data_IF_143644503717
#
_entry.id   IF_143644503717
#
_cell.length_a   1.000
_cell.length_b   1.000
_cell.length_c   1.000
_cell.angle_alpha   90.00
_cell.angle_beta   90.00
_cell.angle_gamma   90.00
#
_symmetry.space_group_name_H-M   'P 1'
#
loop_
_entity.id
_entity.type
_entity.pdbx_description
1 polymer ?
#
# COMPACT_ATOMS: atom_id res chain seq x y z
N UNK A 1 15.48 -25.04 -29.56
CA UNK A 1 14.35 -25.46 -29.85
C UNK A 1 13.25 -26.27 -29.18
N UNK A 2 13.01 -25.52 -28.21
CA UNK A 2 12.05 -26.44 -27.46
C UNK A 2 10.80 -25.89 -27.12
N UNK A 3 9.68 -26.71 -27.50
CA UNK A 3 8.36 -26.09 -27.45
C UNK A 3 7.65 -26.34 -26.41
N UNK A 4 8.23 -24.98 -25.51
CA UNK A 4 7.79 -24.65 -24.44
C UNK A 4 6.34 -24.07 -24.51
N UNK A 5 5.38 -24.81 -24.79
CA UNK A 5 3.79 -24.82 -24.44
C UNK A 5 3.71 -23.94 -23.15
N UNK A 6 2.78 -23.34 -22.70
CA UNK A 6 2.41 -22.31 -21.56
C UNK A 6 2.03 -23.41 -20.44
N UNK A 7 3.01 -22.82 -19.32
CA UNK A 7 3.00 -23.23 -18.00
C UNK A 7 1.53 -23.64 -17.51
N UNK A 8 1.50 -25.21 -17.09
CA UNK A 8 0.19 -25.32 -16.71
C UNK A 8 -0.30 -24.93 -15.57
N UNK A 9 -0.96 -24.31 -14.85
CA UNK A 9 -1.46 -23.71 -13.33
C UNK A 9 -1.19 -24.77 -12.53
N UNK A 10 -0.48 -23.96 -11.26
CA UNK A 10 -0.09 -25.47 -10.27
C UNK A 10 -1.16 -26.23 -10.01
N UNK A 11 -2.45 -25.72 -10.13
CA UNK A 11 -3.41 -26.66 -9.76
C UNK A 11 -3.99 -27.79 -10.70
N UNK A 12 -3.03 -27.92 -11.33
CA UNK A 12 -3.01 -29.01 -12.44
C UNK A 12 -2.20 -30.18 -12.40
N UNK A 13 -1.15 -29.58 -11.50
CA UNK A 13 0.29 -30.46 -11.46
C UNK A 13 -0.53 -31.23 -9.79
N UNK A 14 0.66 -32.59 -10.28
CA UNK A 14 -0.21 -33.19 -8.93
C UNK A 14 0.51 -33.10 -7.92
N UNK A 15 0.12 -32.97 -6.61
CA UNK A 15 0.39 -32.98 -5.24
C UNK A 15 1.94 -33.95 -4.82
N UNK A 16 3.03 -33.26 -4.55
CA UNK A 16 3.85 -34.05 -4.00
C UNK A 16 4.06 -34.69 -2.85
N UNK A 17 4.69 -35.48 -2.73
CA UNK A 17 4.00 -36.77 -1.52
C UNK A 17 4.52 -35.88 -0.59
N UNK A 18 3.66 -35.58 0.78
CA UNK A 18 4.17 -35.54 1.98
C UNK A 18 5.15 -36.69 3.02
N UNK A 19 6.09 -35.71 3.30
CA UNK A 19 7.16 -36.32 4.02
C UNK A 19 6.93 -36.23 5.11
N UNK A 20 7.18 -37.12 6.32
CA UNK A 20 7.55 -37.58 7.64
C UNK A 20 8.66 -36.85 7.59
N UNK A 21 9.05 -35.41 8.67
CA UNK A 21 10.18 -34.33 8.71
C UNK A 21 10.83 -33.89 7.79
N UNK A 22 10.22 -32.99 7.55
CA UNK A 22 11.06 -31.73 6.86
C UNK A 22 10.45 -31.26 5.10
N UNK A 23 9.91 -30.16 5.23
CA UNK A 23 9.12 -29.75 4.23
C UNK A 23 7.60 -29.87 3.69
N UNK A 24 7.08 -29.60 4.13
CA UNK A 24 5.66 -30.33 2.65
C UNK A 24 5.08 -29.03 1.96
N UNK A 25 4.76 -28.89 1.20
CA UNK A 25 3.86 -27.62 0.27
C UNK A 25 3.46 -26.49 1.20
N UNK A 26 2.95 -27.04 1.87
CA UNK A 26 2.04 -25.33 3.53
C UNK A 26 3.55 -24.70 3.82
N UNK A 27 3.96 -25.53 4.26
CA UNK A 27 5.58 -25.00 4.67
C UNK A 27 6.05 -24.10 4.26
N UNK A 28 6.38 -24.13 3.22
CA UNK A 28 7.12 -23.74 1.70
C UNK A 28 6.11 -22.13 1.38
N UNK A 29 5.08 -22.88 1.80
CA UNK A 29 4.19 -21.01 1.39
C UNK A 29 3.62 -20.64 2.53
N UNK A 30 3.93 -20.99 3.72
CA UNK A 30 3.66 -20.33 4.61
C UNK A 30 5.28 -19.68 4.98
N UNK A 31 6.09 -19.83 4.66
CA UNK A 31 7.59 -19.70 4.84
C UNK A 31 7.60 -17.99 3.74
N UNK A 32 6.73 -18.33 2.66
CA UNK A 32 6.95 -17.32 1.77
C UNK A 32 6.26 -16.47 1.77
N UNK A 33 4.82 -16.47 2.59
CA UNK A 33 3.85 -15.26 3.14
C UNK A 33 4.69 -14.36 3.89
N UNK A 34 5.64 -15.14 5.06
CA UNK A 34 6.08 -14.38 6.38
C UNK A 34 6.72 -13.55 5.53
N UNK A 35 7.70 -13.83 4.57
CA UNK A 35 9.04 -13.55 4.21
C UNK A 35 8.26 -11.80 3.22
N UNK A 36 7.26 -12.15 2.67
CA UNK A 36 6.56 -11.21 1.47
C UNK A 36 5.77 -9.97 3.15
N UNK A 37 5.15 -10.76 4.09
CA UNK A 37 4.48 -9.81 5.03
C UNK A 37 5.45 -8.73 5.44
N UNK A 38 7.10 -9.12 5.57
CA UNK A 38 7.53 -8.72 6.07
C UNK A 38 8.26 -7.56 5.22
N UNK A 39 8.62 -7.92 4.27
CA UNK A 39 9.48 -7.17 2.92
C UNK A 39 9.09 -6.89 2.06
N UNK A 40 7.61 -7.38 1.84
CA UNK A 40 7.43 -6.93 0.93
C UNK A 40 7.07 -7.70 -0.35
N UNK A 41 6.55 -7.45 -1.78
CA UNK A 41 6.50 -8.58 -2.83
C UNK A 41 8.35 -8.69 -3.26
N UNK A 42 8.95 -7.97 -3.32
CA UNK A 42 10.84 -7.97 -3.65
C UNK A 42 11.45 -8.62 -2.66
N UNK A 43 11.14 -8.64 -1.53
CA UNK A 43 11.61 -9.98 -0.43
C UNK A 43 11.59 -11.16 -1.07
N UNK A 44 10.61 -11.61 -2.02
CA UNK A 44 10.32 -12.99 -2.45
C UNK A 44 11.25 -13.61 -3.36
N UNK A 45 11.89 -14.43 -3.12
CA UNK A 45 12.93 -14.97 -4.12
C UNK A 45 12.96 -16.75 -3.36
N UNK A 46 13.21 -17.32 -4.26
CA UNK A 46 13.20 -18.73 -4.15
C UNK A 46 14.51 -19.29 -3.33
N UNK A 47 15.40 -18.47 -3.09
CA UNK A 47 17.04 -18.43 -2.27
C UNK A 47 16.16 -18.07 -0.53
N UNK A 48 15.48 -16.80 -0.72
CA UNK A 48 15.41 -16.84 0.58
C UNK A 48 14.41 -17.51 1.00
N UNK A 49 13.02 -18.17 0.81
CA UNK A 49 11.95 -19.14 1.06
C UNK A 49 13.18 -20.20 1.66
N UNK A 50 14.00 -20.62 0.32
CA UNK A 50 15.13 -21.86 1.05
C UNK A 50 15.66 -21.87 2.41
N UNK A 51 16.68 -20.35 2.38
CA UNK A 51 17.51 -19.88 3.66
C UNK A 51 16.26 -20.11 4.79
N UNK A 52 15.01 -19.20 4.74
CA UNK A 52 14.27 -19.35 6.07
C UNK A 52 13.70 -20.53 6.09
N UNK A 53 13.85 -22.04 5.51
CA UNK A 53 13.28 -23.18 5.78
C UNK A 53 14.34 -23.67 5.83
N UNK A 54 15.74 -22.97 5.83
CA UNK A 54 16.83 -24.07 6.44
C UNK A 54 17.47 -25.42 5.56
N UNK A 55 16.63 -25.20 4.39
CA UNK A 55 16.77 -25.65 2.89
C UNK A 55 17.88 -25.50 2.31
N UNK A 56 19.18 -26.99 2.44
CA UNK A 56 20.76 -27.11 1.72
C UNK A 56 20.61 -26.69 0.37
N UNK A 57 19.35 -26.07 -0.42
CA UNK A 57 19.41 -25.67 -1.73
C UNK A 57 18.01 -25.12 -2.51
N UNK A 58 18.18 -23.94 -2.76
CA UNK A 58 16.77 -23.70 -3.39
C UNK A 58 15.87 -24.54 -4.59
N UNK A 59 16.72 -25.66 -4.97
CA UNK A 59 16.41 -26.51 -6.04
C UNK A 59 14.93 -27.30 -5.30
N UNK A 60 15.78 -27.60 -3.93
CA UNK A 60 15.05 -28.61 -3.39
C UNK A 60 13.12 -28.16 -3.21
N UNK A 61 12.63 -26.55 -3.05
CA UNK A 61 11.62 -26.24 -3.52
C UNK A 61 10.40 -26.42 -4.33
N UNK A 62 11.46 -26.23 -5.64
CA UNK A 62 10.85 -26.21 -7.04
C UNK A 62 10.32 -27.62 -7.37
N UNK A 63 10.44 -29.29 -6.35
CA UNK A 63 9.69 -30.31 -6.14
C UNK A 63 8.67 -30.03 -5.44
N UNK A 64 8.52 -29.13 -5.04
CA UNK A 64 7.01 -28.74 -4.21
C UNK A 64 5.90 -27.74 -5.53
N UNK A 65 6.64 -26.88 -5.56
CA UNK A 65 5.90 -25.30 -6.02
C UNK A 65 6.35 -25.40 -7.79
N UNK A 66 7.17 -26.34 -8.35
CA UNK A 66 7.50 -26.62 -9.56
C UNK A 66 8.40 -24.99 -10.00
N UNK A 67 7.59 -23.47 -9.98
CA UNK A 67 8.36 -22.22 -10.42
C UNK A 67 8.44 -21.78 -8.98
N UNK A 68 8.51 -20.26 -9.37
CA UNK A 68 8.37 -18.99 -8.33
C UNK A 68 7.36 -18.81 -8.86
N UNK A 69 6.51 -18.62 -9.57
CA UNK A 69 5.20 -18.20 -10.00
C UNK A 69 3.83 -19.37 -9.59
N UNK A 70 4.16 -20.63 -9.54
CA UNK A 70 3.73 -21.98 -8.80
C UNK A 70 3.82 -21.40 -7.36
N UNK A 71 4.56 -20.55 -6.73
CA UNK A 71 4.42 -20.62 -5.30
C UNK A 71 3.69 -19.36 -5.43
N UNK A 72 3.61 -18.23 -5.97
CA UNK A 72 3.19 -17.37 -5.94
C UNK A 72 1.62 -17.52 -6.04
N UNK A 73 0.98 -18.05 -6.79
CA UNK A 73 -0.09 -18.71 -7.23
C UNK A 73 -0.81 -19.37 -5.65
N UNK A 74 0.23 -20.68 -4.96
CA UNK A 74 0.29 -20.82 -4.05
C UNK A 74 -0.22 -19.70 -2.50
N UNK A 75 0.65 -18.58 -2.55
CA UNK A 75 0.34 -17.81 -1.64
C UNK A 75 -0.83 -17.11 -1.93
N UNK A 76 -0.96 -16.52 -2.57
CA UNK A 76 -2.79 -15.98 -3.37
C UNK A 76 -3.55 -16.84 -2.79
N UNK A 77 -3.12 -18.15 -3.08
CA UNK A 77 -4.95 -18.82 -2.76
C UNK A 77 -4.74 -18.90 -1.06
N UNK A 78 -4.05 -19.18 -0.27
CA UNK A 78 -3.27 -19.24 0.86
C UNK A 78 -4.16 -18.12 1.68
N UNK A 79 -3.86 -16.56 1.83
CA UNK A 79 -4.14 -15.67 1.73
C UNK A 79 -5.71 -15.80 1.43
N UNK A 80 -6.09 -15.66 0.40
CA UNK A 80 -7.63 -16.16 -0.20
C UNK A 80 -8.25 -16.75 1.22
N UNK A 81 -8.01 -17.68 1.63
CA UNK A 81 -8.50 -18.79 2.82
C UNK A 81 -8.87 -17.92 3.95
N UNK A 82 -8.43 -16.87 3.95
CA UNK A 82 -9.14 -15.77 5.15
C UNK A 82 -9.80 -15.35 5.13
N UNK A 83 -10.59 -15.24 3.63
CA UNK A 83 -11.70 -14.10 3.79
C UNK A 83 -13.15 -15.47 3.86
N UNK A 84 -13.74 -15.31 5.28
CA UNK A 84 -15.24 -16.47 5.35
C UNK A 84 -16.04 -16.30 4.29
N UNK A 85 -16.47 -17.04 3.49
CA UNK A 85 -17.68 -17.38 2.61
C UNK A 85 -18.31 -18.61 3.08
N UNK A 86 -19.04 -18.31 3.68
CA UNK A 86 -20.25 -19.53 3.98
C UNK A 86 -20.37 -20.36 3.03
N UNK A 87 -20.82 -21.66 3.07
CA UNK A 87 -21.40 -22.54 1.68
C UNK A 87 -22.44 -22.36 0.50
N UNK A 88 -23.24 -21.24 2.07
CA UNK A 88 -24.78 -21.09 1.17
C UNK A 88 -24.68 -19.55 1.16
N UNK A 89 -25.04 -18.45 0.67
CA UNK A 89 -25.06 -17.14 0.78
C UNK A 89 -26.71 -17.07 1.54
N UNK A 90 -26.22 -15.94 2.46
CA UNK A 90 -27.82 -15.51 3.35
C UNK A 90 -28.63 -15.26 2.35
N UNK A 91 -30.14 -14.53 3.09
CA UNK A 91 -30.97 -13.80 2.26
C UNK A 91 -30.32 -12.14 2.07
N UNK A 92 -29.32 -11.44 2.96
CA UNK A 92 -29.36 -10.30 3.38
C UNK A 92 -27.97 -10.07 2.15
N UNK A 93 -28.21 -10.15 0.73
CA UNK A 93 -27.30 -10.32 -0.60
C UNK A 93 -26.05 -9.04 0.12
N UNK A 94 -26.66 -7.76 0.84
CA UNK A 94 -25.67 -6.53 0.94
C UNK A 94 -24.76 -7.05 2.04
N UNK A 95 -25.03 -7.85 3.12
CA UNK A 95 -24.92 -8.04 4.64
C UNK A 95 -23.28 -8.73 4.10
N UNK A 96 -23.87 -9.99 3.07
CA UNK A 96 -23.02 -10.69 2.76
C UNK A 96 -21.57 -10.47 1.69
N UNK A 97 -22.22 -9.33 0.55
CA UNK A 97 -20.99 -8.54 0.33
C UNK A 97 -20.19 -7.91 0.55
N UNK A 98 -20.69 -6.79 1.50
CA UNK A 98 -20.34 -5.84 2.50
C UNK A 98 -18.86 -6.98 3.07
N UNK A 99 -19.69 -8.04 3.79
CA UNK A 99 -18.47 -9.28 5.25
C UNK A 99 -17.59 -9.52 3.95
N UNK A 100 -17.85 -9.93 3.00
CA UNK A 100 -16.69 -10.38 1.87
C UNK A 100 -15.52 -9.30 1.50
N UNK A 101 -16.04 -8.06 1.18
CA UNK A 101 -14.75 -7.12 0.83
C UNK A 101 -14.25 -6.50 2.23
N UNK A 102 -15.11 -6.45 3.28
CA UNK A 102 -13.95 -5.99 4.58
C UNK A 102 -13.20 -6.84 5.11
N UNK A 103 -13.90 -8.66 5.17
CA UNK A 103 -12.69 -9.73 5.18
C UNK A 103 -11.58 -9.34 4.04
N UNK A 104 -11.88 -9.12 2.78
CA UNK A 104 -10.57 -9.15 2.47
C UNK A 104 -9.71 -7.99 2.08
N UNK A 105 -10.50 -6.61 2.67
CA UNK A 105 -9.85 -5.58 2.60
C UNK A 105 -8.64 -5.96 4.48
N UNK A 106 -9.27 -6.42 5.10
CA UNK A 106 -8.73 -6.68 6.64
C UNK A 106 -7.55 -7.75 6.11
N UNK A 107 -7.72 -8.47 4.98
CA UNK A 107 -6.60 -9.70 4.69
C UNK A 107 -5.73 -9.07 3.70
N UNK A 108 -6.07 -8.17 2.79
CA UNK A 108 -4.97 -7.35 2.31
C UNK A 108 -4.34 -6.44 2.88
N UNK A 109 -4.57 -5.77 4.47
CA UNK A 109 -3.57 -5.24 5.34
C UNK A 109 -2.82 -6.08 5.98
N UNK A 110 -3.43 -7.04 6.26
CA UNK A 110 -2.12 -8.47 7.08
C UNK A 110 -1.24 -8.66 5.89
N UNK A 111 -1.84 -8.48 4.55
CA UNK A 111 -0.62 -9.33 3.12
C UNK A 111 -0.66 -7.91 1.92
N UNK A 112 0.50 -6.63 2.44
CA UNK A 112 0.25 -5.71 1.48
C UNK A 112 0.84 -6.16 -0.11
N UNK A 113 1.54 -7.35 -0.30
CA UNK A 113 1.91 -7.71 -1.10
C UNK A 113 1.02 -8.59 -2.05
N UNK A 114 -0.06 -8.96 -1.49
CA UNK A 114 -1.29 -9.55 -2.14
C UNK A 114 -2.03 -8.85 -3.26
N UNK A 115 -2.20 -7.20 -3.34
CA UNK A 115 -2.39 -6.40 -3.97
C UNK A 115 -1.50 -6.19 -5.63
N UNK A 116 -0.20 -6.27 -5.01
CA UNK A 116 1.05 -6.29 -6.17
C UNK A 116 1.02 -7.18 -7.35
N UNK A 117 0.36 -8.80 -6.64
CA UNK A 117 0.71 -10.22 -7.09
C UNK A 117 -0.69 -10.54 -7.63
N UNK A 118 -1.76 -9.62 -7.46
CA UNK A 118 -3.27 -10.42 -7.89
C UNK A 118 -3.37 -10.20 -9.22
N UNK A 119 -3.20 -9.53 -9.74
CA UNK A 119 -3.20 -9.14 -10.61
C UNK A 119 -2.32 -9.51 -11.87
N UNK A 120 -1.29 -10.49 -11.81
CA UNK A 120 -0.39 -10.94 -12.59
C UNK A 120 -0.75 -12.39 -13.07
N UNK A 121 -1.89 -12.75 -12.44
CA UNK A 121 -2.34 -14.19 -12.78
C UNK A 121 -3.79 -14.47 -12.18
N UNK A 122 -4.23 -15.14 -12.88
CA UNK A 122 -5.86 -15.42 -12.78
C UNK A 122 -6.13 -16.49 -11.51
N UNK A 123 -6.96 -15.73 -10.98
CA UNK A 123 -7.16 -16.45 -9.37
C UNK A 123 -7.78 -17.82 -9.74
N UNK A 124 -7.55 -18.96 -9.46
CA UNK A 124 -7.50 -20.29 -10.39
C UNK A 124 -7.49 -21.63 -8.97
N UNK A 125 -7.17 -20.81 -7.98
CA UNK A 125 -6.62 -21.82 -6.49
C UNK A 125 -8.21 -21.91 -5.53
N UNK A 126 -7.85 -23.09 -5.01
CA UNK A 126 -9.59 -23.67 -4.64
C UNK A 126 -10.31 -22.79 -3.30
N UNK A 127 -9.17 -21.72 -2.66
CA UNK A 127 -10.29 -21.15 -2.02
C UNK A 127 -10.44 -19.06 -2.76
N UNK A 128 -9.52 -19.09 -3.60
CA UNK A 128 -10.07 -17.95 -4.67
C UNK A 128 -11.49 -18.36 -5.38
N UNK A 129 -11.56 -19.61 -5.88
CA UNK A 129 -12.67 -20.57 -6.72
C UNK A 129 -13.87 -20.61 -5.65
N UNK A 130 -13.39 -20.63 -4.45
CA UNK A 130 -14.98 -20.60 -3.45
C UNK A 130 -15.09 -18.91 -2.87
N UNK A 131 -14.42 -18.51 -3.06
CA UNK A 131 -14.93 -16.79 -2.64
C UNK A 131 -15.55 -16.28 -3.95
N UNK A 132 -15.36 -16.47 -5.67
CA UNK A 132 -16.08 -16.10 -6.18
C UNK A 132 -16.75 -17.00 -6.41
N UNK A 133 -17.31 -18.42 -6.39
CA UNK A 133 -18.80 -19.08 -6.13
C UNK A 133 -19.94 -18.25 -5.60
N UNK A 134 -19.33 -17.96 -3.84
CA UNK A 134 -19.60 -17.31 -3.27
C UNK A 134 -20.42 -16.80 -3.62
N UNK A 135 -19.39 -15.17 -4.21
CA UNK A 135 -20.01 -13.85 -4.48
C UNK A 135 -21.26 -14.14 -5.73
N UNK A 136 -21.27 -15.03 -7.22
CA UNK A 136 -21.95 -15.28 -8.04
C UNK A 136 -22.60 -16.02 -7.55
N UNK A 137 -23.16 -16.77 -6.43
CA UNK A 137 -23.62 -17.65 -6.06
C UNK A 137 -25.13 -16.27 -4.94
N UNK A 138 -24.36 -15.49 -4.37
CA UNK A 138 -25.10 -14.51 -3.79
C UNK A 138 -26.12 -13.92 -4.68
N UNK A 139 -25.67 -13.77 -6.14
CA UNK A 139 -26.29 -12.81 -7.15
C UNK A 139 -27.36 -13.42 -7.91
N UNK A 140 -26.90 -15.02 -8.00
CA UNK A 140 -27.95 -15.94 -8.07
C UNK A 140 -28.78 -16.21 -7.40
N UNK A 141 -29.06 -16.02 -6.58
CA UNK A 141 -30.55 -16.52 -5.97
C UNK A 141 -31.20 -14.61 -6.02
N UNK A 142 -30.72 -13.93 -6.58
CA UNK A 142 -31.34 -12.37 -7.03
C UNK A 142 -31.89 -12.30 -8.30
N UNK A 143 -31.86 -14.19 -8.80
CA UNK A 143 -32.23 -13.90 -10.37
C UNK A 143 -31.34 -13.04 -11.75
N UNK A 144 -30.05 -13.27 -11.63
CA UNK A 144 -28.74 -11.90 -12.34
C UNK A 144 -28.58 -13.50 -13.06
N UNK A 145 -28.61 -12.98 -14.63
CA UNK A 145 -27.64 -13.97 -15.26
C UNK A 145 -26.27 -13.98 -15.09
N UNK A 146 -25.72 -14.72 -15.15
CA UNK A 146 -23.71 -14.86 -15.08
C UNK A 146 -23.50 -13.71 -15.56
N UNK A 147 -23.55 -13.36 -16.24
CA UNK A 147 -22.20 -12.26 -17.18
C UNK A 147 -22.49 -11.07 -16.24
N UNK A 148 -24.11 -10.88 -16.42
CA UNK A 148 -23.95 -9.48 -15.27
C UNK A 148 -23.44 -9.78 -13.71
N UNK A 149 -23.78 -11.17 -12.92
CA UNK A 149 -22.90 -11.05 -11.76
C UNK A 149 -21.51 -11.78 -11.61
N UNK A 150 -20.83 -12.02 -13.03
CA UNK A 150 -19.55 -12.05 -13.51
C UNK A 150 -19.44 -10.45 -13.45
N UNK A 151 -19.86 -9.69 -13.98
CA UNK A 151 -19.44 -8.04 -14.54
C UNK A 151 -19.80 -7.43 -12.54
N UNK A 152 -20.76 -7.36 -11.79
CA UNK A 152 -20.81 -7.24 -10.53
C UNK A 152 -19.44 -7.91 -9.48
N UNK A 153 -19.07 -8.62 -9.26
CA UNK A 153 -18.30 -9.09 -8.57
C UNK A 153 -16.77 -8.64 -9.32
N UNK A 154 -16.43 -8.87 -10.35
CA UNK A 154 -15.22 -8.08 -10.80
C UNK A 154 -14.99 -6.36 -10.40
N UNK A 155 -16.38 -5.60 -10.21
CA UNK A 155 -16.52 -4.01 -10.23
C UNK A 155 -16.12 -4.59 -8.30
N UNK A 156 -16.75 -5.23 -7.37
CA UNK A 156 -16.40 -5.70 -6.53
C UNK A 156 -14.83 -5.61 -6.22
N UNK A 157 -14.42 -6.69 -6.46
CA UNK A 157 -12.64 -6.90 -6.43
C UNK A 157 -11.62 -6.10 -6.94
N UNK A 158 -12.63 -5.30 -7.97
CA UNK A 158 -11.67 -4.57 -8.93
C UNK A 158 -11.54 -2.95 -7.30
N UNK A 159 -12.84 -2.68 -6.85
CA UNK A 159 -12.88 -1.70 -5.97
C UNK A 159 -11.89 -1.74 -4.67
N UNK A 160 -11.69 -3.26 -4.00
CA UNK A 160 -11.29 -3.65 -2.96
C UNK A 160 -10.05 -3.70 -3.14
N UNK A 161 -9.44 -4.57 -4.24
CA UNK A 161 -7.67 -4.46 -5.23
C UNK A 161 -7.35 -3.23 -4.99
N UNK A 162 -8.04 -2.16 -5.49
CA UNK A 162 -7.76 -0.92 -6.01
C UNK A 162 -7.32 -0.45 -4.58
N UNK A 163 -7.92 0.14 -3.33
CA UNK A 163 -7.86 0.23 -2.64
C UNK A 163 -6.82 -0.22 -1.47
N UNK A 164 -6.73 -1.78 -2.05
CA UNK A 164 -5.40 -2.13 -1.61
C UNK A 164 -3.77 -2.28 -1.67
N UNK A 165 -4.34 -1.93 -3.40
CA UNK A 165 -3.00 -1.59 -3.57
C UNK A 165 -2.87 -0.10 -3.59
N UNK A 166 -3.15 0.91 -3.52
CA UNK A 166 -3.24 2.45 -3.35
C UNK A 166 -2.66 2.68 -1.76
N UNK A 167 -3.30 1.90 -1.05
CA UNK A 167 -2.72 1.69 0.11
C UNK A 167 -1.39 1.05 0.58
N UNK A 168 -1.12 -0.26 0.12
CA UNK A 168 0.13 -0.60 0.01
C UNK A 168 1.36 -0.04 -0.50
N UNK A 169 1.04 0.87 -1.21
CA UNK A 169 1.85 1.55 -2.12
C UNK A 169 2.16 3.05 -1.22
N UNK A 170 1.50 3.74 -0.90
CA UNK A 170 1.22 4.78 -0.18
C UNK A 170 2.63 4.10 1.39
N UNK A 171 2.15 3.16 2.39
CA UNK A 171 2.70 2.16 3.21
C UNK A 171 4.26 2.19 2.83
N UNK A 172 4.32 1.70 1.40
CA UNK A 172 6.22 1.84 0.98
C UNK A 172 6.49 3.00 0.66
N UNK A 173 5.64 3.94 -0.12
CA UNK A 173 5.88 5.22 -0.05
C UNK A 173 6.35 5.82 1.20
N UNK A 174 5.65 5.92 2.09
CA UNK A 174 6.43 6.52 3.80
C UNK A 174 7.42 5.92 4.09
N UNK A 175 7.62 3.82 4.01
CA UNK A 175 8.75 3.46 4.77
C UNK A 175 9.87 3.79 3.37
N UNK A 176 9.33 4.36 2.56
CA UNK A 176 11.21 4.28 1.33
C UNK A 176 11.73 5.97 1.53
N UNK A 177 10.66 6.77 1.90
CA UNK A 177 10.99 8.31 1.99
C UNK A 177 11.51 8.62 3.50
N UNK A 178 11.48 7.50 4.75
CA UNK A 178 11.49 7.53 6.18
C UNK A 178 10.40 8.73 6.97
N UNK A 179 9.18 8.53 6.23
CA UNK A 179 7.95 9.80 6.87
C UNK A 179 8.26 9.31 8.56
N UNK A 180 8.11 9.63 9.22
CA UNK A 180 7.76 9.59 10.55
C UNK A 180 6.03 9.85 10.91
N UNK A 181 5.86 10.90 10.56
CA UNK A 181 4.63 11.22 10.91
C UNK A 181 3.88 12.26 9.65
N UNK A 182 2.06 12.30 9.91
CA UNK A 182 1.57 13.45 8.80
C UNK A 182 2.75 14.48 8.25
N UNK A 183 3.20 15.32 9.54
CA UNK A 183 3.75 16.11 9.47
C UNK A 183 5.20 16.92 8.64
N UNK A 184 5.86 15.44 8.75
CA UNK A 184 6.90 15.26 7.38
C UNK A 184 6.51 15.45 6.28
N UNK A 185 5.28 14.83 5.89
CA UNK A 185 4.74 14.71 4.61
C UNK A 185 3.79 16.25 4.07
N UNK A 186 3.88 17.03 5.41
CA UNK A 186 2.87 18.18 5.49
C UNK A 186 4.29 19.63 5.19
N UNK A 187 5.15 19.11 5.34
CA UNK A 187 6.55 19.71 5.67
C UNK A 187 7.04 20.07 4.16
N UNK A 188 7.03 18.81 3.63
CA UNK A 188 7.70 18.46 2.21
C UNK A 188 6.66 19.04 1.34
N UNK A 189 5.02 18.79 1.25
CA UNK A 189 3.87 19.25 0.73
C UNK A 189 4.06 20.41 0.64
N UNK A 190 4.02 21.72 1.82
CA UNK A 190 4.32 22.55 2.23
C UNK A 190 5.05 23.61 1.13
N UNK A 191 6.72 22.78 0.77
CA UNK A 191 7.32 23.23 -0.01
C UNK A 191 7.43 23.05 -0.90
N UNK A 192 6.90 21.98 -1.95
CA UNK A 192 6.37 21.40 -2.66
C UNK A 192 5.62 22.59 -3.40
N UNK A 193 4.07 22.24 -3.03
CA UNK A 193 3.19 23.20 -2.91
C UNK A 193 2.90 24.55 -3.00
N UNK A 194 3.75 25.26 -2.30
CA UNK A 194 3.61 26.72 -1.95
C UNK A 194 4.31 27.54 -3.30
N UNK A 195 4.84 26.85 -4.39
CA UNK A 195 5.54 27.45 -5.26
C UNK A 195 4.87 26.98 -6.35
N UNK A 196 3.28 26.18 -6.22
CA UNK A 196 3.28 26.18 -7.23
C UNK A 196 1.68 26.51 -7.80
N UNK A 197 1.40 26.03 -6.19
CA UNK A 197 -0.55 26.59 -5.94
C UNK A 197 -0.60 28.27 -4.93
N UNK A 198 -1.08 29.29 -5.76
CA UNK A 198 -1.56 30.20 -4.93
C UNK A 198 -2.52 30.12 -5.01
N UNK A 199 -3.19 31.21 -4.20
CA UNK A 199 -4.97 31.25 -3.73
C UNK A 199 -5.31 31.84 -5.40
N UNK A 200 -4.45 32.57 -5.57
CA UNK A 200 -4.85 33.48 -6.94
C UNK A 200 -4.46 32.62 -8.48
N UNK A 201 -4.49 30.72 -8.27
CA UNK A 201 -4.02 30.02 -9.19
C UNK A 201 -5.27 29.39 -10.01
N UNK A 202 -5.04 28.71 -10.77
CA UNK A 202 -6.05 27.91 -11.84
C UNK A 202 -6.63 26.84 -10.85
N UNK A 203 -6.42 26.16 -9.38
CA UNK A 203 -6.71 24.93 -9.22
C UNK A 203 -6.73 25.56 -7.67
N UNK A 204 -8.16 26.10 -7.83
CA UNK A 204 -8.64 27.24 -6.42
C UNK A 204 -9.50 25.58 -5.22
N UNK A 205 -10.04 24.36 -5.79
CA UNK A 205 -10.24 23.07 -5.14
C UNK A 205 -9.04 22.36 -4.30
N UNK A 206 -7.97 22.44 -5.23
CA UNK A 206 -6.61 21.66 -4.52
C UNK A 206 -5.93 22.76 -3.42
N UNK A 207 -5.90 23.66 -3.67
CA UNK A 207 -5.63 24.84 -2.70
C UNK A 207 -6.53 24.62 -1.30
N UNK A 208 -8.05 24.40 -1.41
CA UNK A 208 -9.00 23.92 -0.39
C UNK A 208 -8.79 22.34 0.52
N UNK A 209 -8.71 21.61 -0.55
CA UNK A 209 -7.93 20.35 -0.18
C UNK A 209 -6.44 20.14 0.89
N UNK A 210 -5.49 20.67 0.11
CA UNK A 210 -4.62 20.94 0.24
C UNK A 210 -4.43 21.94 1.89
N UNK A 211 -4.85 22.95 2.04
CA UNK A 211 -5.56 23.51 3.61
C UNK A 211 -5.97 22.87 4.40
N UNK A 212 -6.91 22.02 4.08
CA UNK A 212 -7.51 21.21 4.91
C UNK A 212 -6.51 20.21 5.44
N UNK A 213 -5.89 19.55 4.58
CA UNK A 213 -4.64 18.78 4.97
C UNK A 213 -3.74 18.85 5.44
N UNK A 214 -3.29 20.59 5.27
CA UNK A 214 -2.20 21.08 6.39
C UNK A 214 -2.39 21.90 7.45
N UNK A 215 -3.94 21.39 8.01
CA UNK A 215 -4.84 22.40 9.48
C UNK A 215 -4.77 20.94 9.88
N UNK A 216 -5.55 20.29 9.70
CA UNK A 216 -6.18 18.91 10.29
C UNK A 216 -5.14 18.15 11.61
N UNK A 217 -3.98 18.73 11.85
CA UNK A 217 -3.03 18.51 13.26
C UNK A 217 -2.72 19.72 14.18
N UNK A 218 -2.38 21.22 13.38
CA UNK A 218 -2.25 22.12 13.87
C UNK A 218 -3.11 22.30 15.33
N UNK A 219 -4.63 21.78 15.30
CA UNK A 219 -5.32 22.26 15.97
C UNK A 219 -5.54 20.67 17.42
N UNK A 220 -4.40 19.30 16.71
CA UNK A 220 -4.56 18.24 17.72
C UNK A 220 -3.27 18.98 18.63
N UNK A 221 -2.43 19.66 18.09
CA UNK A 221 -1.30 19.76 18.99
C UNK A 221 -1.51 21.26 19.56
N UNK A 222 -2.23 21.89 19.44
CA UNK A 222 -3.32 23.05 20.17
C UNK A 222 -3.62 23.13 21.92
N UNK A 223 -4.12 21.56 22.36
CA UNK A 223 -5.06 21.52 23.31
C UNK A 223 -4.17 21.03 24.96
N UNK A 224 -2.70 21.05 24.53
CA UNK A 224 -1.92 20.80 25.92
C UNK A 224 -1.47 21.72 26.17
N UNK A 225 -1.81 22.59 26.58
CA UNK A 225 -0.75 23.51 27.68
C UNK A 225 -1.76 24.85 27.01
N UNK A 226 -2.66 25.10 28.03
CA UNK A 226 -2.91 26.75 28.60
C UNK A 226 -3.24 26.77 30.22
N UNK A 227 -2.59 26.12 31.09
CA UNK A 227 -2.16 26.91 32.59
C UNK A 227 -2.15 28.01 32.46
N UNK A 228 -3.50 28.40 32.65
CA UNK A 228 -3.37 30.11 32.76
C UNK A 228 -2.40 30.64 34.34
N UNK A 229 -1.83 31.50 34.24
CA UNK A 229 -0.57 32.30 35.04
C UNK A 229 -1.20 33.82 34.48
N UNK A 230 -2.01 34.13 35.59
CA UNK A 230 -2.44 35.51 35.55
C UNK A 230 -1.53 36.13 36.78
N UNK A 231 -0.93 37.81 36.74
CA UNK A 231 0.06 38.41 37.40
C UNK A 231 0.88 39.43 36.57
N UNK A 232 0.74 40.59 36.48
CA UNK A 232 1.05 41.78 36.93
C UNK A 232 2.12 42.61 36.20
N UNK A 233 2.39 43.71 35.84
CA UNK A 233 2.87 44.24 34.86
C UNK A 233 3.96 45.45 35.89
N UNK A 234 4.71 46.31 35.60
CA UNK A 234 4.78 46.97 34.24
C UNK A 234 5.49 47.50 33.49
N UNK A 235 5.59 47.92 32.45
CA UNK A 235 6.33 49.06 31.51
C UNK A 235 7.80 49.05 31.71
N UNK A 236 9.06 49.13 31.02
CA UNK A 236 9.72 49.71 30.65
C UNK A 236 10.57 49.94 29.20
N UNK A 237 10.39 51.52 28.57
CA UNK A 237 10.89 51.74 27.47
C UNK A 237 11.98 52.91 27.78
N UNK A 238 12.66 53.28 26.67
CA UNK A 238 13.87 52.99 26.21
C UNK A 238 15.63 53.34 26.42
N UNK A 239 16.25 52.67 25.80
CA UNK A 239 17.45 53.65 25.18
C UNK A 239 18.34 53.04 24.15
N UNK A 240 18.57 54.36 23.96
CA UNK A 240 19.16 54.38 22.14
C UNK A 240 20.42 54.62 22.32
N UNK A 241 21.34 53.69 21.41
CA UNK A 241 22.41 53.78 20.90
C UNK A 241 22.81 52.62 20.28
N UNK A 242 22.98 52.95 18.64
CA UNK A 242 23.35 53.72 17.86
C UNK A 242 24.61 53.30 17.07
N UNK A 243 24.26 52.68 16.10
CA UNK A 243 24.46 52.73 14.73
C UNK A 243 24.03 52.14 13.31
N UNK A 244 23.91 52.71 12.26
CA UNK A 244 23.60 52.84 10.92
C UNK A 244 24.34 52.31 9.55
N UNK A 245 24.44 51.12 9.51
CA UNK A 245 25.28 50.86 7.65
C UNK A 245 24.73 49.62 7.08
N UNK A 246 23.63 50.11 6.07
CA UNK A 246 23.51 50.50 5.04
C UNK A 246 22.98 49.74 3.54
N UNK A 247 21.88 50.45 2.69
CA UNK A 247 22.09 49.99 1.62
C UNK A 247 21.58 48.68 1.30
N UNK A 248 20.31 48.32 0.82
CA UNK A 248 19.89 49.18 -0.42
C UNK A 248 18.38 48.54 -0.50
N UNK A 249 17.40 49.56 -1.09
CA UNK A 249 15.64 49.65 -1.44
C UNK A 249 15.81 48.71 -3.15
N UNK A 250 14.47 48.81 -3.24
CA UNK A 250 14.20 46.99 -4.34
C UNK A 250 13.96 47.67 -5.59
N UNK A 251 14.46 47.22 -6.67
CA UNK A 251 13.78 47.37 -8.05
C UNK A 251 12.99 46.99 -8.83
N UNK A 252 12.36 47.65 -9.34
CA UNK A 252 10.90 47.15 -10.04
C UNK A 252 10.66 45.62 -10.89
N UNK A 253 10.09 44.63 -11.18
CA UNK A 253 8.73 44.51 -11.56
C UNK A 253 9.34 45.28 -13.51
N UNK A 254 9.23 44.95 -14.34
CA UNK A 254 8.13 44.56 -15.38
C UNK A 254 7.75 43.19 -16.16
N UNK A 255 6.48 43.22 -16.44
CA UNK A 255 5.59 42.75 -17.60
C UNK A 255 5.67 41.51 -17.63
N UNK A 256 4.43 41.02 -17.00
CA UNK A 256 3.80 39.87 -17.01
C UNK A 256 3.57 39.71 -19.09
N UNK A 257 3.91 38.50 -19.51
CA UNK A 257 3.82 38.17 -21.39
C UNK A 257 3.75 36.96 -20.76
N UNK A 258 2.24 36.12 -20.81
CA UNK A 258 2.10 34.65 -21.06
C UNK A 258 2.92 33.92 -22.24
N UNK A 259 3.56 32.67 -22.18
CA UNK A 259 3.82 31.94 -22.99
C UNK A 259 3.98 30.56 -22.35
N UNK A 260 2.98 29.69 -22.50
CA UNK A 260 3.04 28.61 -23.08
C UNK A 260 3.67 27.71 -21.96
N UNK A 261 2.90 27.22 -21.13
CA UNK A 261 3.11 25.21 -20.98
C UNK A 261 3.73 24.97 -22.22
N UNK A 262 4.90 24.20 -22.03
CA UNK A 262 5.86 23.22 -22.82
C UNK A 262 7.19 23.21 -22.22
N UNK A 263 7.67 22.34 -21.28
CA UNK A 263 8.60 21.47 -21.31
C UNK A 263 8.58 20.40 -20.32
N UNK A 264 7.87 19.56 -20.49
CA UNK A 264 8.31 18.19 -20.03
C UNK A 264 8.43 16.88 -20.94
N UNK A 265 9.68 16.56 -21.53
CA UNK A 265 9.78 15.78 -22.45
C UNK A 265 11.76 16.35 -22.45
N UNK A 266 12.46 15.56 -21.90
CA UNK A 266 13.96 15.06 -22.14
C UNK A 266 15.07 14.72 -21.20
N UNK A 267 14.82 14.33 -20.33
CA UNK A 267 16.03 13.63 -19.27
C UNK A 267 16.31 12.49 -18.95
N UNK A 268 15.93 11.55 -20.19
CA UNK A 268 17.10 9.88 -20.03
C UNK A 268 17.96 10.09 -21.19
N UNK A 269 18.89 9.85 -20.48
CA UNK A 269 20.47 9.70 -21.08
C UNK A 269 21.33 10.21 -20.30
N UNK A 270 22.21 9.81 -19.73
CA UNK A 270 23.70 9.35 -19.03
C UNK A 270 23.61 9.23 -17.85
N UNK A 271 23.73 8.07 -17.78
CA UNK A 271 24.58 7.22 -16.50
C UNK A 271 25.26 5.97 -16.82
N UNK A 272 26.01 5.37 -18.07
CA UNK A 272 26.28 4.36 -17.70
C UNK A 272 28.00 4.52 -18.00
N UNK A 273 28.67 3.40 -16.76
CA UNK A 273 29.96 3.60 -16.88
C UNK A 273 30.33 4.29 -15.85
N UNK A 274 31.31 3.87 -14.38
CA UNK A 274 32.32 3.05 -14.53
C UNK A 274 32.66 2.47 -13.11
N UNK A 275 32.66 1.15 -13.04
CA UNK A 275 33.35 0.53 -11.65
C UNK A 275 34.96 0.84 -12.13
N UNK A 276 35.41 0.20 -10.76
CA UNK A 276 36.62 -0.34 -9.85
C UNK A 276 37.42 0.07 -9.08
N UNK A 277 37.01 -0.04 -7.65
CA UNK A 277 38.07 -0.91 -6.78
C UNK A 277 39.13 -0.43 -6.06
N UNK A 278 39.35 -0.19 -4.81
CA UNK A 278 40.14 -0.54 -3.72
C UNK A 278 39.28 -0.40 -2.48
N UNK A 279 39.81 -0.99 -1.00
CA UNK A 279 40.46 -2.00 -0.53
C UNK A 279 41.13 -2.00 0.75
N UNK A 280 40.85 -2.45 1.50
CA UNK A 280 41.43 -2.72 2.74
C UNK A 280 39.40 -2.57 3.96
N UNK A 281 39.30 -3.44 5.12
CA UNK A 281 40.76 -4.60 5.40
C UNK A 281 40.43 -4.30 6.84
N UNK A 282 38.89 -5.10 7.50
CA UNK A 282 39.53 -5.52 8.82
C UNK A 282 38.02 -5.56 9.72
N UNK A 283 38.30 -7.08 10.46
CA UNK A 283 37.07 -7.60 11.19
C UNK A 283 36.80 -7.30 12.36
N UNK A 284 35.70 -7.53 12.87
CA UNK A 284 35.83 -7.38 14.96
C UNK A 284 34.10 -7.91 15.08
N UNK A 285 33.67 -9.11 15.29
CA UNK A 285 32.86 -9.79 16.40
C UNK A 285 31.92 -8.61 16.79
N UNK A 286 30.47 -9.11 17.01
CA UNK A 286 29.68 -9.34 18.21
C UNK A 286 28.11 -8.41 18.07
N UNK A 287 27.37 -9.39 18.45
CA UNK A 287 26.27 -8.98 18.73
C UNK A 287 25.07 -8.95 18.09
N UNK A 288 24.12 -10.21 17.77
CA UNK A 288 22.88 -10.48 16.94
C UNK A 288 22.03 -9.52 18.71
N UNK A 289 22.16 -8.51 18.00
CA UNK A 289 20.41 -7.34 18.69
C UNK A 289 19.24 -7.70 17.95
N UNK A 290 18.71 -8.32 18.94
CA UNK A 290 17.21 -8.71 18.17
C UNK A 290 16.58 -7.25 18.20
N UNK A 291 16.73 -6.89 16.73
CA UNK A 291 15.66 -5.79 16.64
C UNK A 291 14.36 -5.86 16.11
N UNK A 292 13.59 -5.87 17.33
CA UNK A 292 12.47 -5.56 17.26
C UNK A 292 12.23 -4.12 16.66
N UNK A 293 12.09 -3.74 15.72
CA UNK A 293 11.91 -2.73 14.71
C UNK A 293 10.27 -2.33 14.92
N UNK A 294 9.75 -0.84 15.65
CA UNK A 294 8.74 -0.75 15.98
C UNK A 294 8.11 -0.85 14.17
N UNK A 295 6.72 -1.62 14.59
CA UNK A 295 5.72 -0.89 12.96
C UNK A 295 5.30 -0.05 13.49
N UNK A 296 4.63 0.75 12.18
CA UNK A 296 4.10 1.89 11.99
C UNK A 296 3.77 2.78 13.03
N UNK A 297 4.42 3.95 12.91
CA UNK A 297 4.06 5.34 13.49
C UNK A 297 2.43 5.82 12.94
N UNK A 298 1.97 5.39 12.34
CA UNK A 298 0.87 5.33 12.31
C UNK A 298 -0.47 5.28 12.99
N UNK A 299 -1.04 6.55 13.56
CA UNK A 299 -2.15 6.78 14.45
C UNK A 299 -3.55 5.51 14.26
N UNK A 300 -3.47 5.69 15.65
CA UNK A 300 -5.45 4.69 15.56
C UNK A 300 -6.07 5.66 14.66
N UNK A 301 -5.76 7.12 14.73
CA UNK A 301 -7.14 8.05 14.28
C UNK A 301 -6.88 7.98 12.80
N UNK A 302 -5.87 7.45 12.23
CA UNK A 302 -5.35 7.49 10.41
C UNK A 302 -5.58 6.38 9.94
N UNK A 303 -5.70 5.12 11.03
CA UNK A 303 -6.57 4.07 10.53
C UNK A 303 -7.65 3.30 10.52
N UNK A 304 -8.33 4.04 11.13
CA UNK A 304 -9.62 4.48 11.41
C UNK A 304 -10.24 5.58 10.18
N UNK A 305 -9.35 6.17 9.72
CA UNK A 305 -10.17 7.29 8.64
C UNK A 305 -9.78 6.63 7.05
N UNK A 306 -9.12 6.03 7.14
CA UNK A 306 -9.05 5.03 6.34
C UNK A 306 -9.54 3.56 5.68
N UNK A 307 -10.39 3.00 7.04
CA UNK A 307 -11.18 2.17 7.31
C UNK A 307 -12.78 2.75 6.67
N UNK A 308 -12.84 3.85 7.65
CA UNK A 308 -13.86 4.73 6.89
C UNK A 308 -14.13 5.19 5.54
N UNK A 309 -13.23 5.50 4.64
CA UNK A 309 -12.84 6.06 3.54
C UNK A 309 -13.46 4.63 2.66
N UNK A 310 -12.90 3.45 2.98
CA UNK A 310 -12.95 2.07 1.86
C UNK A 310 -14.70 1.99 2.37
N UNK A 311 -14.88 1.66 3.66
CA UNK A 311 -16.85 1.66 3.96
C UNK A 311 -17.56 2.61 2.94
N UNK A 312 -16.91 3.66 2.81
CA UNK A 312 -18.11 4.90 2.41
C UNK A 312 -18.09 4.70 0.22
N UNK A 313 -17.01 4.33 0.17
CA UNK A 313 -16.18 3.93 -1.11
C UNK A 313 -17.47 2.60 -1.52
N UNK A 314 -17.23 1.51 -0.79
CA UNK A 314 -17.83 0.14 -0.89
C UNK A 314 -19.22 0.83 -0.48
N UNK A 315 -20.27 1.52 0.19
CA UNK A 315 -21.29 1.56 -0.10
C UNK A 315 -22.00 2.19 -0.85
N UNK A 316 -21.20 3.03 -1.66
CA UNK A 316 -21.64 3.51 -3.06
C UNK A 316 -21.72 2.43 -4.18
N UNK A 317 -20.62 1.63 -4.20
CA UNK A 317 -20.33 0.52 -4.60
C UNK A 317 -21.76 -0.09 -4.93
N UNK A 318 -22.40 -0.65 -3.71
CA UNK A 318 -23.25 -1.63 -3.21
C UNK A 318 -24.55 -0.54 -3.55
N UNK A 319 -24.94 0.30 -3.53
CA UNK A 319 -25.78 1.73 -3.63
C UNK A 319 -26.30 1.49 -5.30
N UNK A 320 -24.86 1.66 -5.98
CA UNK A 320 -24.93 1.43 -7.08
C UNK A 320 -25.49 -0.14 -8.18
N UNK A 321 -24.72 -1.04 -7.39
CA UNK A 321 -25.01 -2.42 -7.71
C UNK A 321 -26.57 -2.38 -7.82
N UNK A 322 -27.21 -2.19 -6.28
CA UNK A 322 -28.88 -2.52 -5.85
C UNK A 322 -29.55 -0.85 -6.95
N UNK A 323 -29.38 -0.09 -7.37
CA UNK A 323 -29.96 0.41 -8.39
C UNK A 323 -29.74 -0.43 -9.55
N UNK A 324 -29.22 -1.28 -10.00
CA UNK A 324 -29.30 -2.15 -11.32
C UNK A 324 -30.14 -3.55 -10.98
N UNK A 325 -30.37 -3.72 -10.00
CA UNK A 325 -30.34 -5.24 -9.98
C UNK A 325 -32.72 -4.69 -9.25
N UNK A 326 -33.06 -3.29 -9.82
CA UNK A 326 -34.32 -2.81 -9.92
C UNK A 326 -34.68 -2.99 -11.04
#
# INVERSE_FOLDING_TARGET
MGDQGPTPPIWLLPEPPERGWGLGRVDIVNAAVRLADHGGAEALTMRAVAKELGASTPMSLYRYVHSKDGLVDLMLDLANGEVRTPEVPGEDWRGELTAVAVDTWAMTKRHPWYARLVHQRPPAGPNASRRTEFVLATFDRLGQDLASALGYARLLDGYVTGQALQWAEERAMWQRNAFVDVVDVQRQARAWFGDVVSEDGPYPLLVRVLESFLSERHDAAGESGAVSADGGGPDVEPDASGRVAGAGKPGARPGAEAAGARRVVEADRELAGSAQVAGSGQEGSGQVADAHAPADARTVAEAAAEDAQFELGLECLLDGIAARLR
#
